data_IF_217522123730
#
_entry.id   IF_217522123730
#
_cell.length_a   1.000
_cell.length_b   1.000
_cell.length_c   1.000
_cell.angle_alpha   90.00
_cell.angle_beta   90.00
_cell.angle_gamma   90.00
#
_symmetry.space_group_name_H-M   'P 1'
#
loop_
_entity.id
_entity.type
_entity.pdbx_description
1 polymer ?
#
# COMPACT_ATOMS: atom_id res chain seq x y z
N UNK A 1 19.79 -18.14 2.33
CA UNK A 1 18.46 -17.64 2.45
C UNK A 1 17.71 -16.62 1.61
N UNK A 2 16.91 -16.66 0.62
CA UNK A 2 16.27 -15.76 -0.21
C UNK A 2 15.68 -14.64 0.76
N UNK A 3 15.21 -13.46 -0.21
CA UNK A 3 14.56 -12.73 0.73
C UNK A 3 13.24 -12.98 0.99
N UNK A 4 12.36 -13.55 -0.47
CA UNK A 4 11.30 -14.58 0.19
C UNK A 4 11.27 -15.09 1.22
N UNK A 5 12.09 -15.79 1.97
CA UNK A 5 11.95 -17.01 2.70
C UNK A 5 12.61 -16.40 4.11
N UNK A 6 13.24 -15.46 4.25
CA UNK A 6 13.18 -14.10 5.25
C UNK A 6 11.93 -13.87 5.36
N UNK A 7 11.69 -13.38 4.79
CA UNK A 7 9.84 -12.98 5.14
C UNK A 7 8.97 -13.69 5.32
N UNK A 8 9.03 -15.11 4.85
CA UNK A 8 8.15 -16.13 5.10
C UNK A 8 8.32 -16.43 6.30
N UNK A 9 9.26 -16.42 6.89
CA UNK A 9 9.78 -17.17 8.44
C UNK A 9 9.47 -16.25 9.04
N UNK A 10 10.19 -15.19 9.53
CA UNK A 10 9.15 -14.05 9.54
C UNK A 10 8.02 -13.74 9.85
N UNK A 11 7.27 -13.58 9.30
CA UNK A 11 5.68 -13.70 8.96
C UNK A 11 4.91 -15.06 9.48
N UNK A 12 5.89 -15.91 9.74
CA UNK A 12 4.90 -17.41 10.13
C UNK A 12 3.81 -17.46 11.54
N UNK A 13 4.14 -16.48 12.52
CA UNK A 13 3.36 -16.63 13.72
C UNK A 13 2.03 -15.53 13.44
N UNK A 14 1.89 -14.39 12.32
CA UNK A 14 0.90 -13.95 12.01
C UNK A 14 0.42 -14.37 10.90
N UNK A 15 0.98 -15.54 9.77
CA UNK A 15 0.28 -16.25 8.51
C UNK A 15 -0.45 -17.48 9.95
N UNK A 16 0.05 -18.18 10.62
CA UNK A 16 -0.85 -19.17 11.23
C UNK A 16 -2.16 -18.78 12.04
N UNK A 17 -1.80 -17.43 12.80
CA UNK A 17 -2.95 -16.88 13.22
C UNK A 17 -4.17 -15.99 12.15
N UNK A 18 -4.10 -15.44 10.78
CA UNK A 18 -4.62 -14.99 10.23
C UNK A 18 -5.15 -15.97 8.96
N UNK A 19 -4.02 -16.54 8.13
CA UNK A 19 -4.21 -17.86 7.36
C UNK A 19 -5.10 -18.60 7.59
N UNK A 20 -4.50 -19.39 8.79
CA UNK A 20 -4.76 -20.46 9.15
C UNK A 20 -6.20 -20.55 9.81
N UNK A 21 -6.80 -19.62 10.37
CA UNK A 21 -8.06 -19.04 10.80
C UNK A 21 -8.97 -19.14 10.05
N UNK A 22 -9.02 -18.62 8.72
CA UNK A 22 -9.19 -17.92 7.75
C UNK A 22 -9.84 -19.49 6.65
N UNK A 23 -8.87 -20.12 6.50
CA UNK A 23 -9.01 -21.12 5.60
C UNK A 23 -9.41 -22.51 6.64
N UNK A 24 -9.43 -22.74 8.41
CA UNK A 24 -10.83 -23.24 8.73
C UNK A 24 -12.09 -22.85 8.99
N UNK A 25 -12.08 -21.57 8.35
CA UNK A 25 -13.68 -21.09 9.03
C UNK A 25 -13.88 -21.42 7.05
N UNK A 26 -12.92 -21.02 6.11
CA UNK A 26 -13.94 -21.10 4.45
C UNK A 26 -13.94 -22.67 4.42
N UNK A 27 -13.24 -23.41 4.78
CA UNK A 27 -13.41 -24.74 4.65
C UNK A 27 -15.24 -25.34 5.49
N UNK A 28 -15.58 -24.21 6.70
CA UNK A 28 -16.58 -24.97 6.91
C UNK A 28 -17.91 -24.82 6.38
N UNK A 29 -17.69 -23.74 5.19
CA UNK A 29 -18.86 -23.13 4.28
C UNK A 29 -18.82 -23.87 3.31
N UNK A 30 -20.50 -23.92 2.60
CA UNK A 30 -20.18 -24.63 1.47
C UNK A 30 -21.37 -23.80 0.33
N UNK A 31 -21.08 -22.69 1.10
CA UNK A 31 -21.46 -21.81 0.15
C UNK A 31 -20.87 -20.41 0.28
N UNK A 32 -20.89 -19.18 -0.02
CA UNK A 32 -20.56 -17.92 -0.05
C UNK A 32 -22.00 -17.27 0.09
N UNK A 33 -22.13 -16.81 1.56
CA UNK A 33 -23.21 -15.76 2.11
C UNK A 33 -22.68 -15.01 2.91
N UNK A 34 -23.44 -14.17 3.93
CA UNK A 34 -23.32 -13.34 4.62
C UNK A 34 -22.41 -13.87 5.87
N UNK A 35 -23.21 -14.91 6.52
CA UNK A 35 -22.22 -15.52 7.48
C UNK A 35 -20.99 -15.57 7.61
N UNK A 36 -20.17 -16.06 6.31
CA UNK A 36 -18.90 -16.16 5.91
C UNK A 36 -18.39 -14.46 5.71
N UNK A 37 -19.02 -13.45 5.76
CA UNK A 37 -18.59 -12.72 5.21
C UNK A 37 -18.25 -11.90 6.70
N UNK A 38 -19.23 -11.44 7.72
CA UNK A 38 -19.32 -11.54 9.10
C UNK A 38 -18.00 -12.09 9.85
N UNK A 39 -17.95 -13.72 9.85
CA UNK A 39 -16.71 -14.51 10.36
C UNK A 39 -15.42 -13.83 9.63
N UNK A 40 -15.47 -13.74 8.39
CA UNK A 40 -14.35 -13.10 7.81
C UNK A 40 -14.28 -11.85 8.44
N UNK A 41 -14.86 -10.97 8.84
CA UNK A 41 -14.65 -9.58 9.23
C UNK A 41 -13.85 -9.85 10.51
N UNK A 42 -14.56 -10.75 11.40
CA UNK A 42 -14.18 -10.97 12.52
C UNK A 42 -13.04 -11.33 13.09
N UNK A 43 -12.40 -12.74 12.05
CA UNK A 43 -10.94 -12.90 12.51
C UNK A 43 -9.92 -11.72 11.76
N UNK A 44 -10.50 -10.99 10.85
CA UNK A 44 -9.23 -10.03 10.21
C UNK A 44 -9.01 -8.66 11.28
N UNK A 45 -10.28 -8.44 12.52
CA UNK A 45 -10.21 -7.91 13.05
C UNK A 45 -9.33 -8.49 14.21
N UNK A 46 -9.61 -9.80 14.30
CA UNK A 46 -8.81 -10.57 15.40
C UNK A 46 -7.41 -10.52 15.29
N UNK A 47 -6.94 -10.76 14.03
CA UNK A 47 -5.49 -10.53 13.28
C UNK A 47 -5.23 -8.82 13.28
N UNK A 48 -5.53 -7.93 14.19
CA UNK A 48 -5.42 -6.47 14.18
C UNK A 48 -5.03 -6.13 13.06
N UNK A 49 -5.96 -6.24 12.05
CA UNK A 49 -6.04 -5.43 10.72
C UNK A 49 -7.09 -3.92 10.86
N UNK A 50 -7.94 -4.40 11.69
CA UNK A 50 -8.41 -3.46 12.33
C UNK A 50 -9.90 -3.05 11.61
N UNK A 51 -11.23 -2.65 12.40
CA UNK A 51 -12.48 -2.78 12.03
C UNK A 51 -12.48 -2.14 10.68
N UNK A 52 -12.40 -0.67 9.88
CA UNK A 52 -12.37 0.20 8.76
C UNK A 52 -11.77 -0.72 7.57
N UNK A 53 -10.30 -1.50 8.34
CA UNK A 53 -9.55 -2.03 6.77
C UNK A 53 -10.29 -3.42 6.70
N UNK A 54 -10.89 -3.76 7.99
CA UNK A 54 -11.27 -5.38 7.90
C UNK A 54 -13.08 -5.48 6.64
N UNK A 55 -13.81 -4.20 7.07
CA UNK A 55 -14.48 -4.32 6.73
C UNK A 55 -14.79 -3.83 4.72
N UNK A 56 -13.24 -2.32 4.74
CA UNK A 56 -12.72 -2.37 3.20
C UNK A 56 -12.55 -3.90 2.51
N UNK A 57 -11.98 -4.76 3.17
CA UNK A 57 -11.28 -5.98 2.20
C UNK A 57 -12.73 -6.48 2.14
N UNK A 58 -13.40 -7.02 3.21
CA UNK A 58 -14.61 -7.83 2.95
C UNK A 58 -15.73 -7.33 1.45
N UNK A 59 -16.17 -5.77 1.35
CA UNK A 59 -16.63 -4.95 0.78
C UNK A 59 -15.74 -5.30 -0.39
N UNK A 60 -14.67 -5.73 -0.71
CA UNK A 60 -13.98 -5.59 -1.68
C UNK A 60 -13.84 -7.05 -2.46
N UNK A 61 -14.05 -7.68 -1.65
CA UNK A 61 -14.39 -9.41 -1.95
C UNK A 61 -15.40 -9.75 -2.33
N UNK A 62 -16.59 -8.75 -1.79
CA UNK A 62 -17.91 -9.22 -2.47
C UNK A 62 -18.43 -8.70 -3.58
N UNK A 63 -17.87 -7.88 -3.73
CA UNK A 63 -17.55 -6.91 -5.21
C UNK A 63 -16.77 -7.69 -6.56
N UNK A 64 -15.83 -8.51 -6.20
CA UNK A 64 -14.82 -9.30 -6.87
C UNK A 64 -15.71 -10.75 -7.20
N UNK A 65 -16.53 -11.10 -6.04
CA UNK A 65 -16.79 -12.34 -5.95
C UNK A 65 -17.99 -12.31 -7.44
N UNK A 66 -18.88 -11.14 -7.09
CA UNK A 66 -20.02 -10.73 -7.40
C UNK A 66 -19.52 -10.56 -9.21
N UNK A 67 -18.63 -10.11 -9.36
CA UNK A 67 -18.23 -9.33 -10.68
C UNK A 67 -17.38 -11.08 -11.68
N UNK A 68 -16.55 -11.58 -10.82
CA UNK A 68 -16.28 -12.95 -11.44
C UNK A 68 -17.00 -14.23 -11.29
N UNK A 69 -18.35 -14.12 -10.62
CA UNK A 69 -19.55 -15.08 -10.60
C UNK A 69 -19.02 -16.33 -9.64
N UNK A 70 -18.28 -16.21 -8.88
CA UNK A 70 -17.53 -17.14 -8.10
C UNK A 70 -18.42 -17.50 -6.81
N UNK A 71 -18.77 -18.72 -6.89
CA UNK A 71 -19.93 -19.71 -5.63
C UNK A 71 -19.22 -20.57 -5.26
N UNK A 72 -17.75 -20.77 -5.38
CA UNK A 72 -17.15 -21.71 -4.57
C UNK A 72 -16.19 -21.18 -3.55
N UNK A 73 -16.52 -21.33 -2.02
CA UNK A 73 -15.70 -20.63 -1.13
C UNK A 73 -14.10 -20.98 -1.57
N UNK A 74 -13.87 -22.07 -1.81
CA UNK A 74 -12.66 -22.43 -1.55
C UNK A 74 -11.63 -21.54 -2.32
N UNK A 75 -12.08 -20.88 -3.54
CA UNK A 75 -11.61 -19.14 -4.26
C UNK A 75 -11.01 -18.20 -3.24
N UNK A 76 -11.83 -18.14 -2.15
CA UNK A 76 -11.84 -16.95 -1.48
C UNK A 76 -10.42 -16.50 -1.17
N UNK A 77 -9.98 -17.95 -0.06
CA UNK A 77 -8.24 -17.16 -0.26
C UNK A 77 -7.34 -16.48 -0.98
N UNK A 78 -7.34 -16.84 -2.26
CA UNK A 78 -6.58 -16.35 -3.48
C UNK A 78 -7.16 -14.81 -3.80
N UNK A 79 -8.25 -14.55 -3.78
CA UNK A 79 -9.25 -13.38 -3.92
C UNK A 79 -8.58 -12.28 -3.04
N UNK A 80 -9.32 -13.13 -1.15
CA UNK A 80 -7.89 -12.15 -0.56
C UNK A 80 -6.44 -11.46 -0.48
N UNK A 81 -5.71 -12.75 -1.11
CA UNK A 81 -4.49 -12.35 -1.09
C UNK A 81 -4.41 -11.48 -2.66
N UNK A 82 -4.97 -11.44 -3.87
CA UNK A 82 -4.64 -10.11 -4.20
C UNK A 82 -5.36 -9.04 -4.28
N UNK A 83 -6.24 -9.10 -2.85
CA UNK A 83 -7.41 -7.40 -2.44
C UNK A 83 -6.07 -7.06 -1.71
N UNK A 84 -5.53 -8.14 -0.89
CA UNK A 84 -4.37 -7.43 -0.44
C UNK A 84 -3.38 -6.78 -0.88
N UNK A 85 -2.38 -8.11 -1.90
CA UNK A 85 -1.41 -7.06 -1.96
C UNK A 85 -1.65 -6.05 -2.72
N UNK A 86 -2.97 -5.59 -3.53
CA UNK A 86 -3.39 -4.36 -4.38
C UNK A 86 -3.44 -3.19 -3.53
N UNK A 87 -3.99 -3.83 -2.11
CA UNK A 87 -3.99 -2.86 -0.96
C UNK A 87 -2.17 -2.27 -0.73
N UNK A 88 -1.42 -3.14 -0.66
CA UNK A 88 0.12 -2.75 0.05
C UNK A 88 0.35 -2.15 -1.30
N UNK A 89 0.29 -2.01 -2.29
CA UNK A 89 0.86 -1.05 -3.60
C UNK A 89 1.33 0.10 -3.07
N UNK A 90 2.68 0.81 -3.57
CA UNK A 90 2.14 2.05 -3.13
C UNK A 90 4.33 3.06 -3.21
N UNK A 91 4.42 4.10 -3.05
CA UNK A 91 5.58 4.41 -2.90
C UNK A 91 6.45 3.24 -1.88
N UNK A 92 7.15 2.02 -2.22
CA UNK A 92 7.31 1.65 -1.08
C UNK A 92 9.02 1.84 -1.30
N UNK A 93 9.99 1.82 -2.18
CA UNK A 93 11.00 2.52 -2.49
C UNK A 93 11.54 4.01 -1.97
N UNK A 94 13.31 3.93 -1.42
CA UNK A 94 14.05 4.47 -0.71
C UNK A 94 14.52 5.57 -1.73
N UNK A 95 13.92 6.76 -1.57
CA UNK A 95 14.86 8.07 -2.56
C UNK A 95 15.71 8.50 -2.06
N UNK A 96 16.65 8.27 -2.33
CA UNK A 96 17.94 8.63 -1.94
C UNK A 96 18.93 8.76 -3.13
N UNK A 97 18.26 9.70 -4.26
CA UNK A 97 18.88 10.17 -5.25
C UNK A 97 20.34 11.10 -5.51
N UNK A 98 19.97 12.42 -4.61
CA UNK A 98 21.10 13.44 -4.49
C UNK A 98 22.39 13.29 -3.67
N UNK A 99 23.15 13.82 -3.74
CA UNK A 99 24.32 13.91 -2.83
C UNK A 99 24.84 15.26 -2.11
N UNK A 100 24.98 15.34 -0.88
CA UNK A 100 23.98 14.10 -0.06
C UNK A 100 22.67 13.77 0.06
N UNK A 101 21.74 13.04 0.40
CA UNK A 101 20.34 12.65 0.64
C UNK A 101 20.37 12.40 2.11
N UNK A 102 19.46 12.90 2.62
CA UNK A 102 18.85 12.57 4.26
C UNK A 102 17.63 11.58 4.68
N UNK A 103 18.67 11.04 5.25
CA UNK A 103 17.38 9.71 6.36
C UNK A 103 16.50 10.67 7.64
N UNK A 104 15.95 10.46 7.83
CA UNK A 104 15.86 10.86 9.28
C UNK A 104 14.51 9.52 10.03
N UNK A 105 15.30 8.83 11.29
CA UNK A 105 14.65 8.21 11.58
C UNK A 105 13.80 8.53 13.05
N UNK A 106 12.34 8.55 12.99
CA UNK A 106 11.84 8.81 13.81
C UNK A 106 10.97 7.49 14.39
N UNK A 107 9.96 7.59 15.70
CA UNK A 107 9.50 6.67 16.56
C UNK A 107 9.73 6.34 17.90
N UNK A 108 8.87 6.35 18.62
CA UNK A 108 9.22 5.65 20.17
C UNK A 108 9.91 4.82 20.66
N UNK A 109 10.46 5.18 22.26
CA UNK A 109 11.22 4.67 22.64
C UNK A 109 11.25 2.82 22.55
N UNK A 110 12.15 2.22 22.19
CA UNK A 110 12.13 0.77 22.19
C UNK A 110 11.50 -0.24 21.16
N UNK A 111 11.29 0.64 19.89
CA UNK A 111 10.45 0.40 18.70
C UNK A 111 11.88 -0.14 17.58
N UNK A 112 13.41 -0.54 18.59
CA UNK A 112 14.32 -0.59 16.91
C UNK A 112 14.79 0.54 16.06
N UNK A 113 14.35 1.83 16.30
CA UNK A 113 15.28 3.30 15.78
C UNK A 113 16.72 2.67 15.86
N UNK A 114 17.45 2.81 16.77
CA UNK A 114 18.90 2.63 16.48
C UNK A 114 19.60 1.03 16.07
N UNK A 115 18.75 0.06 16.01
CA UNK A 115 18.65 -0.78 15.21
C UNK A 115 18.61 -1.10 13.43
N UNK A 116 17.58 -0.27 13.35
CA UNK A 116 17.36 -0.19 11.85
C UNK A 116 18.33 0.96 11.47
N UNK A 117 18.78 2.00 12.35
CA UNK A 117 20.05 2.86 11.48
C UNK A 117 20.94 1.73 11.49
N UNK A 118 21.78 1.20 12.05
CA UNK A 118 22.74 0.25 12.01
C UNK A 118 22.70 -0.95 11.08
N UNK A 119 21.27 -1.24 10.73
CA UNK A 119 21.04 -2.24 9.57
C UNK A 119 20.83 -1.55 8.45
N UNK A 120 20.25 -0.17 8.03
CA UNK A 120 20.39 0.35 6.81
C UNK A 120 21.61 0.75 6.58
N UNK A 121 22.37 1.30 7.31
CA UNK A 121 23.66 1.96 7.25
C UNK A 121 24.39 0.39 6.72
N UNK A 122 24.51 -0.41 7.24
CA UNK A 122 25.22 -1.61 6.33
C UNK A 122 25.02 -1.82 5.23
N UNK A 123 23.50 -1.78 4.94
CA UNK A 123 22.70 -2.26 3.52
C UNK A 123 23.10 -1.50 2.51
N UNK A 124 23.14 -0.23 3.03
CA UNK A 124 23.21 0.91 1.78
C UNK A 124 24.60 1.36 1.70
N UNK A 125 25.76 1.20 2.64
CA UNK A 125 27.31 0.54 2.70
C UNK A 125 27.76 -0.88 2.08
N UNK A 126 26.86 -1.82 1.34
CA UNK A 126 27.00 -2.87 0.88
C UNK A 126 26.68 -2.62 -0.73
N UNK A 127 25.80 -1.75 -1.04
CA UNK A 127 24.86 -1.32 -2.13
C UNK A 127 25.98 -0.69 -2.56
N UNK A 128 27.21 0.10 -2.09
CA UNK A 128 28.27 0.63 -2.96
C UNK A 128 28.10 2.46 -2.11
N UNK A 129 27.10 2.73 -1.21
CA UNK A 129 26.97 4.64 -0.93
C UNK A 129 27.68 4.67 0.04
N UNK A 130 28.17 5.90 -0.13
CA UNK A 130 29.35 6.31 1.74
C UNK A 130 28.16 6.79 2.63
N UNK A 131 28.40 6.58 3.31
CA UNK A 131 26.93 6.57 4.65
C UNK A 131 27.61 7.29 5.76
N UNK A 132 26.97 8.39 6.41
CA UNK A 132 27.43 8.85 7.54
C UNK A 132 26.36 8.84 8.60
N UNK A 133 26.61 9.00 10.07
CA UNK A 133 25.65 8.53 10.88
C UNK A 133 25.63 10.04 11.70
N UNK A 134 24.69 10.68 12.31
CA UNK A 134 24.33 11.51 13.42
C UNK A 134 23.14 11.18 14.57
N UNK A 135 24.02 11.37 15.78
CA UNK A 135 23.49 10.88 16.74
C UNK A 135 22.57 12.13 17.64
N UNK A 136 21.49 12.17 16.79
CA UNK A 136 20.25 13.56 17.52
C UNK A 136 19.64 12.67 18.76
N UNK A 137 19.40 11.58 19.18
CA UNK A 137 18.79 11.31 20.40
C UNK A 137 19.96 11.57 21.36
N UNK A 138 20.36 13.41 21.35
CA UNK A 138 21.03 13.45 22.75
C UNK A 138 20.52 13.87 23.86
N UNK A 139 19.62 12.67 24.16
CA UNK A 139 18.81 13.30 25.82
C UNK A 139 19.24 11.78 26.62
N UNK A 140 19.30 10.57 25.65
CA UNK A 140 19.67 9.25 26.32
C UNK A 140 21.43 8.76 25.95
N UNK A 141 22.34 9.00 26.66
CA UNK A 141 23.57 8.71 26.68
C UNK A 141 23.60 7.14 25.97
N UNK A 142 23.05 6.07 26.36
CA UNK A 142 23.00 4.95 26.14
C UNK A 142 22.38 4.23 24.58
N UNK A 143 21.97 5.59 24.24
CA UNK A 143 21.56 5.26 22.45
C UNK A 143 22.50 6.21 22.24
N UNK A 144 23.30 6.83 22.44
CA UNK A 144 24.42 7.13 21.81
C UNK A 144 25.67 6.47 21.72
N UNK A 145 25.58 5.67 22.90
CA UNK A 145 26.86 4.83 22.57
C UNK A 145 26.18 3.27 22.30
N UNK A 146 25.07 2.64 21.99
CA UNK A 146 24.31 2.05 20.88
C UNK A 146 24.62 2.11 19.52
N UNK A 147 24.36 3.53 19.38
CA UNK A 147 24.78 4.12 17.89
C UNK A 147 25.87 3.80 17.23
N UNK A 148 27.07 4.74 18.32
CA UNK A 148 28.12 4.61 17.96
C UNK A 148 28.84 2.39 17.80
N UNK A 149 28.40 1.58 18.69
CA UNK A 149 28.64 0.27 18.16
C UNK A 149 27.61 -0.13 17.17
N UNK A 150 27.01 0.79 16.33
CA UNK A 150 26.27 0.04 15.29
C UNK A 150 26.99 0.62 14.11
N UNK A 151 27.41 1.86 14.39
CA UNK A 151 29.00 2.75 13.53
C UNK A 151 29.68 1.86 13.05
N UNK A 152 29.98 1.00 14.19
CA UNK A 152 31.73 0.43 14.29
C UNK A 152 31.46 -0.87 13.80
N UNK A 153 30.25 -1.57 13.82
CA UNK A 153 29.72 -2.49 12.72
C UNK A 153 29.48 -2.40 11.25
N UNK A 154 28.81 -1.60 11.28
CA UNK A 154 28.63 -1.24 9.31
C UNK A 154 30.44 -0.39 9.05
N UNK A 155 30.62 0.13 10.28
CA UNK A 155 32.36 0.39 9.04
C UNK A 155 31.73 2.04 8.40
N UNK A 156 30.96 2.96 9.31
CA UNK A 156 30.70 4.17 8.74
C UNK A 156 30.96 5.20 9.93
N UNK A 157 31.49 6.26 9.84
CA UNK A 157 31.98 7.59 10.60
C UNK A 157 30.82 8.01 10.93
N UNK A 158 30.56 8.14 12.19
CA UNK A 158 29.53 8.56 13.54
C UNK A 158 29.91 10.25 13.91
N UNK A 159 28.94 11.01 13.61
CA UNK A 159 28.83 12.54 14.14
C UNK A 159 27.93 12.47 15.43
N UNK A 160 28.81 12.79 16.68
CA UNK A 160 28.01 12.83 18.03
C UNK A 160 28.62 13.91 18.94
N UNK A 161 27.38 14.17 20.16
CA UNK A 161 27.94 15.40 20.97
C UNK A 161 27.79 14.86 22.20
N UNK A 162 27.93 15.68 23.37
CA UNK A 162 27.76 15.54 24.71
C UNK A 162 26.16 15.02 24.50
N UNK A 163 25.84 14.19 25.88
CA UNK A 163 24.46 13.96 26.55
C UNK A 163 23.61 15.67 26.77
N UNK A 164 22.86 15.99 26.49
CA UNK A 164 21.37 16.91 26.89
C UNK A 164 21.98 18.35 25.67
N UNK A 165 23.15 17.99 24.49
CA UNK A 165 23.32 19.00 23.14
C UNK A 165 21.91 18.94 22.57
N UNK A 166 22.18 20.09 21.55
CA UNK A 166 20.84 20.52 20.93
C UNK A 166 20.92 19.61 19.51
N UNK A 167 19.69 18.54 19.74
CA UNK A 167 19.83 17.91 18.11
C UNK A 167 19.74 18.33 16.92
N UNK A 168 19.48 19.88 17.09
CA UNK A 168 19.73 20.32 15.42
C UNK A 168 21.06 20.57 15.22
N UNK A 169 21.78 20.99 16.03
CA UNK A 169 23.13 20.86 16.21
C UNK A 169 24.22 19.91 15.34
N UNK A 170 23.77 18.80 16.31
CA UNK A 170 23.82 17.58 15.58
C UNK A 170 23.77 17.15 14.38
N UNK A 171 22.60 17.34 13.89
CA UNK A 171 22.25 17.59 12.58
C UNK A 171 22.71 18.25 11.33
N UNK A 172 23.37 19.78 12.02
CA UNK A 172 23.77 20.28 11.29
C UNK A 172 25.62 20.44 11.00
N UNK A 173 26.24 19.56 11.70
CA UNK A 173 27.69 19.17 12.42
C UNK A 173 27.91 17.76 11.25
N UNK A 174 26.32 17.09 11.25
CA UNK A 174 26.68 15.78 10.42
C UNK A 174 26.44 16.26 8.84
N UNK A 175 25.56 17.45 8.54
CA UNK A 175 26.04 17.31 7.26
C UNK A 175 27.00 18.53 6.68
N UNK A 176 27.20 18.93 7.59
CA UNK A 176 28.79 19.59 7.27
C UNK A 176 29.72 18.41 7.06
N UNK A 177 29.71 17.98 8.24
CA UNK A 177 30.58 16.60 7.49
C UNK A 177 30.50 15.71 6.39
N UNK A 178 29.50 15.42 5.98
CA UNK A 178 28.89 14.59 5.03
C UNK A 178 29.44 15.26 3.34
N UNK A 179 29.08 16.39 3.06
CA UNK A 179 29.73 17.34 2.73
C UNK A 179 30.97 17.50 2.17
N UNK A 180 31.57 17.68 3.07
CA UNK A 180 33.36 17.63 3.28
C UNK A 180 33.85 16.11 3.26
N UNK A 181 33.14 15.19 3.15
CA UNK A 181 33.76 13.83 2.82
C UNK A 181 32.92 13.47 1.62
N UNK A 182 32.14 14.27 1.05
CA UNK A 182 31.24 13.84 -0.41
C UNK A 182 30.38 12.52 0.04
N UNK A 183 30.09 12.49 1.05
CA UNK A 183 28.97 11.30 1.31
C UNK A 183 27.76 11.03 0.77
N UNK A 184 26.69 10.09 0.38
CA UNK A 184 25.63 10.01 -0.45
C UNK A 184 24.52 10.15 0.19
N UNK A 185 24.88 9.45 1.12
CA UNK A 185 23.86 9.39 2.20
C UNK A 185 24.12 9.55 4.14
N UNK A 186 23.04 10.82 4.51
CA UNK A 186 23.17 10.99 6.17
C UNK A 186 21.79 10.02 6.32
N UNK A 187 22.01 9.56 7.79
CA UNK A 187 21.29 8.90 8.66
C UNK A 187 21.46 9.49 10.09
N UNK A 188 20.03 10.07 10.38
CA UNK A 188 20.34 10.62 11.94
C UNK A 188 19.03 10.08 12.71
N UNK A 189 19.73 9.22 13.84
CA UNK A 189 18.55 9.04 15.23
C UNK A 189 17.94 10.51 15.19
N UNK A 190 16.84 10.44 16.16
CA UNK A 190 15.97 11.13 16.89
C UNK A 190 15.79 10.32 17.93
N UNK A 191 15.01 11.47 18.78
CA UNK A 191 14.49 11.31 20.48
C UNK A 191 12.89 10.60 20.01
N UNK A 192 12.93 9.53 20.95
CA UNK A 192 11.15 9.13 21.07
C UNK A 192 10.37 9.29 22.04
N UNK A 193 10.24 10.78 22.56
CA UNK A 193 9.25 10.83 23.92
C UNK A 193 8.03 11.14 23.32
N UNK A 194 7.46 10.62 22.85
CA UNK A 194 6.05 10.83 22.18
C UNK A 194 5.11 11.55 23.44
N UNK A 195 5.12 10.90 24.38
CA UNK A 195 4.39 11.65 25.66
C UNK A 195 4.86 12.97 26.05
N UNK A 196 5.73 14.00 25.10
CA UNK A 196 6.03 15.11 25.41
C UNK A 196 5.68 15.91 23.89
N UNK A 197 5.06 15.39 23.59
CA UNK A 197 4.70 15.49 21.58
C UNK A 197 4.92 16.88 21.52
N UNK A 198 4.50 18.00 22.28
CA UNK A 198 5.12 18.72 21.88
C UNK A 198 6.94 19.54 21.76
N UNK A 199 7.08 19.05 22.81
CA UNK A 199 8.72 19.32 22.51
C UNK A 199 9.38 18.44 21.42
N UNK A 200 8.78 16.86 21.30
CA UNK A 200 9.57 16.33 19.96
C UNK A 200 9.25 16.76 19.15
N UNK A 201 7.67 17.73 18.57
CA UNK A 201 7.84 18.24 17.21
C UNK A 201 8.22 19.60 17.40
N UNK A 202 8.56 20.35 18.28
CA UNK A 202 9.40 21.43 18.43
C UNK A 202 11.14 21.28 17.80
N UNK A 203 11.64 19.94 18.46
CA UNK A 203 12.45 19.31 18.08
C UNK A 203 12.42 18.85 16.80
N UNK A 204 11.83 18.25 15.84
CA UNK A 204 11.67 17.68 14.95
C UNK A 204 11.50 18.92 13.66
N UNK A 205 10.69 19.56 14.52
CA UNK A 205 10.51 21.11 13.61
C UNK A 205 11.89 22.27 13.20
N UNK A 206 12.46 21.84 14.35
CA UNK A 206 13.90 23.02 14.24
C UNK A 206 15.57 21.99 13.19
N UNK A 207 14.78 20.90 13.78
CA UNK A 207 15.97 19.59 12.46
C UNK A 207 15.65 19.79 11.32
N UNK A 208 14.33 19.82 10.53
CA UNK A 208 13.59 20.13 9.48
C UNK A 208 14.00 21.61 9.14
N UNK A 209 14.17 22.63 9.91
CA UNK A 209 15.00 23.79 9.17
C UNK A 209 16.05 23.88 8.75
N UNK A 210 16.97 23.18 9.85
CA UNK A 210 18.62 23.18 9.56
C UNK A 210 18.69 22.32 8.26
N UNK A 211 17.97 21.14 8.08
CA UNK A 211 17.80 20.46 6.86
C UNK A 211 17.59 21.50 5.55
N UNK A 212 16.45 22.14 5.51
CA UNK A 212 16.24 23.02 4.43
C UNK A 212 17.21 24.15 4.35
N UNK A 213 17.61 24.79 5.12
CA UNK A 213 18.81 25.48 4.87
C UNK A 213 19.58 24.93 4.69
N UNK A 214 20.64 23.99 4.78
CA UNK A 214 22.49 23.39 4.70
C UNK A 214 22.03 22.52 3.16
N UNK A 215 20.73 21.62 3.14
CA UNK A 215 20.79 20.74 2.24
C UNK A 215 19.64 21.02 0.81
N UNK A 216 19.02 22.59 0.47
CA UNK A 216 18.05 23.03 -0.67
C UNK A 216 18.24 21.61 -1.52
N UNK A 217 16.54 21.14 -1.62
CA UNK A 217 16.47 20.52 -2.85
C UNK A 217 16.67 19.14 -2.47
N UNK A 218 17.48 18.87 -1.54
CA UNK A 218 18.35 16.96 -1.37
C UNK A 218 17.04 16.22 -1.10
N UNK A 219 16.56 15.01 -1.68
CA UNK A 219 16.10 13.77 -1.15
C UNK A 219 15.80 14.26 0.29
N UNK A 220 15.20 13.71 0.90
CA UNK A 220 14.69 13.52 2.21
C UNK A 220 13.79 12.80 2.57
N UNK A 221 13.88 11.22 3.94
CA UNK A 221 13.21 10.40 3.67
C UNK A 221 12.99 11.04 5.62
N UNK A 222 11.82 10.44 5.72
CA UNK A 222 11.58 10.26 7.38
C UNK A 222 10.96 9.11 7.64
N UNK A 223 11.68 8.01 8.11
CA UNK A 223 11.03 7.06 8.34
C UNK A 223 10.39 6.84 9.77
N UNK A 224 9.43 6.51 10.11
CA UNK A 224 8.63 6.23 10.74
C UNK A 224 8.90 4.99 11.73
N UNK A 225 9.51 4.11 12.45
CA UNK A 225 9.42 3.17 13.17
C UNK A 225 8.96 2.85 13.54
N UNK A 226 7.66 1.65 13.64
CA UNK A 226 6.82 1.00 14.58
C UNK A 226 7.50 -0.22 15.14
N UNK A 227 7.07 -0.71 15.83
CA UNK A 227 7.26 -1.87 16.65
C UNK A 227 5.49 -3.00 16.23
N UNK A 228 5.62 -3.74 15.55
CA UNK A 228 4.27 -4.61 15.00
C UNK A 228 4.10 -5.63 16.24
N UNK A 229 4.62 -5.55 17.08
CA UNK A 229 3.90 -6.79 18.27
C UNK A 229 3.00 -5.46 19.61
N UNK A 230 2.75 -4.25 18.89
CA UNK A 230 2.21 -3.38 19.16
C UNK A 230 0.44 -3.19 19.13
N UNK A 231 0.53 -4.10 18.06
CA UNK A 231 -0.36 -4.43 17.30
C UNK A 231 -1.25 -2.68 17.12
N UNK A 232 -3.17 -2.73 16.88
CA UNK A 232 -3.09 -1.43 16.65
C UNK A 232 -2.84 0.15 17.18
N UNK A 233 -1.65 -0.52 18.60
CA UNK A 233 -1.11 1.14 18.99
C UNK A 233 -0.25 1.33 18.18
N UNK A 234 0.58 0.45 16.74
CA UNK A 234 1.72 1.41 16.46
C UNK A 234 0.43 1.72 15.16
N UNK A 235 -0.59 2.26 15.19
CA UNK A 235 -1.27 2.53 13.92
C UNK A 235 -1.77 4.12 14.75
N UNK A 236 -2.28 3.85 15.80
CA UNK A 236 -2.48 5.36 16.86
C UNK A 236 -1.67 5.79 17.04
N UNK A 237 0.02 5.26 17.13
CA UNK A 237 1.37 6.32 17.10
C UNK A 237 1.92 6.92 15.47
N UNK A 238 1.09 5.81 14.32
CA UNK A 238 1.57 6.56 13.68
C UNK A 238 0.38 7.63 13.14
N UNK A 239 -0.38 7.60 13.36
CA UNK A 239 -1.37 8.72 13.28
C UNK A 239 -1.02 9.67 14.06
N UNK A 240 -0.61 9.97 15.30
CA UNK A 240 0.00 10.87 15.79
C UNK A 240 1.22 11.39 15.62
N UNK A 241 2.51 10.77 14.44
CA UNK A 241 3.29 11.42 14.08
C UNK A 241 3.13 11.88 12.33
N UNK A 242 1.94 11.25 11.41
CA UNK A 242 1.81 11.48 10.74
C UNK A 242 1.48 13.42 10.20
N UNK A 243 0.90 13.55 11.91
CA UNK A 243 0.30 15.30 11.59
C UNK A 243 1.34 15.84 12.11
N UNK A 244 2.42 15.76 12.34
CA UNK A 244 3.48 16.69 12.98
C UNK A 244 5.28 16.34 12.06
N UNK A 245 5.49 15.30 11.50
CA UNK A 245 6.89 15.15 10.88
C UNK A 245 6.86 14.99 9.24
N UNK A 246 5.67 15.28 8.90
CA UNK A 246 5.80 15.03 7.37
C UNK A 246 6.61 13.60 6.51
N UNK A 247 6.10 12.82 7.37
CA UNK A 247 6.51 10.92 7.00
C UNK A 247 6.49 10.62 5.50
N UNK A 248 7.91 9.88 5.32
CA UNK A 248 7.47 9.62 3.62
C UNK A 248 7.51 7.95 3.56
N UNK A 249 7.54 7.41 4.72
CA UNK A 249 7.87 5.86 4.89
C UNK A 249 7.81 5.43 6.15
N UNK A 250 7.35 4.10 6.75
CA UNK A 250 7.66 3.26 7.52
C UNK A 250 8.16 2.21 7.82
N UNK A 251 9.12 1.46 8.48
CA UNK A 251 9.71 0.59 8.80
C UNK A 251 8.97 0.03 10.25
N UNK A 252 8.65 -1.18 9.79
CA UNK A 252 7.71 -2.29 10.60
C UNK A 252 9.04 -2.65 11.21
N UNK A 253 8.86 -3.11 12.35
CA UNK A 253 9.74 -4.23 13.49
C UNK A 253 9.42 -5.36 13.86
N UNK A 254 10.25 -6.34 14.52
CA UNK A 254 9.67 -7.01 15.17
C UNK A 254 8.81 -8.30 14.49
N UNK A 255 8.60 -8.39 13.27
CA UNK A 255 7.73 -9.21 12.97
C UNK A 255 7.94 -10.48 13.28
N UNK A 256 8.96 -10.99 13.15
CA UNK A 256 9.22 -12.30 13.63
C UNK A 256 8.57 -12.86 15.12
N UNK A 257 8.57 -11.76 16.30
CA UNK A 257 8.02 -11.99 17.15
C UNK A 257 6.34 -12.08 17.61
N UNK A 258 5.58 -11.62 16.38
CA UNK A 258 4.15 -11.57 16.96
C UNK A 258 3.68 -11.88 15.52
N UNK A 259 2.29 -12.37 16.06
CA UNK A 259 1.47 -12.87 15.34
C UNK A 259 0.50 -11.21 14.98
N UNK A 260 1.08 -10.31 15.03
CA UNK A 260 0.23 -9.10 14.91
C UNK A 260 0.69 -8.17 13.41
N UNK A 261 1.23 -9.32 12.50
CA UNK A 261 1.88 -8.54 11.60
C UNK A 261 0.50 -8.01 10.07
N UNK A 262 -0.84 -8.34 10.28
CA UNK A 262 -1.91 -7.54 10.17
C UNK A 262 -1.80 -6.16 10.40
N UNK A 263 -1.29 -5.52 11.01
CA UNK A 263 -1.33 -3.70 11.37
C UNK A 263 -0.40 -3.42 10.19
N UNK A 264 0.09 -4.07 9.43
CA UNK A 264 0.76 -3.17 7.71
C UNK A 264 -0.59 -3.01 6.97
N UNK A 265 -1.65 -3.51 7.16
CA UNK A 265 -2.81 -3.09 6.31
C UNK A 265 -3.04 -1.64 6.61
N UNK A 266 -3.86 -1.68 8.26
CA UNK A 266 -4.33 -0.85 8.24
C UNK A 266 -3.78 0.80 8.15
N UNK A 267 -2.40 0.73 8.70
CA UNK A 267 -1.17 1.57 8.13
C UNK A 267 -1.08 2.20 6.74
N UNK A 268 -0.85 1.44 5.84
CA UNK A 268 -1.13 1.86 4.30
C UNK A 268 -2.47 2.49 4.04
N UNK A 269 -3.83 1.57 4.08
CA UNK A 269 -4.73 1.87 4.00
C UNK A 269 -5.55 3.24 4.24
N UNK A 270 -5.72 3.45 5.86
CA UNK A 270 -6.30 4.51 7.05
C UNK A 270 -4.98 5.36 6.66
N UNK A 271 -4.28 5.43 6.74
CA UNK A 271 -3.33 6.25 6.63
C UNK A 271 -2.54 6.73 5.76
N UNK A 272 -2.78 5.84 4.71
CA UNK A 272 -1.52 6.38 3.37
C UNK A 272 -0.35 6.45 3.41
N UNK A 273 0.17 5.72 4.32
CA UNK A 273 1.82 5.67 4.44
C UNK A 273 2.38 4.30 4.15
N UNK A 274 2.87 4.36 3.17
CA UNK A 274 3.92 3.53 2.53
C UNK A 274 5.11 2.97 3.58
N UNK A 275 5.18 1.64 3.44
CA UNK A 275 5.72 0.72 4.09
C UNK A 275 7.05 0.40 3.20
N UNK A 276 8.28 0.70 3.37
CA UNK A 276 9.26 0.32 2.98
C UNK A 276 10.33 -0.24 3.52
N UNK A 277 10.16 -0.65 4.73
CA UNK A 277 11.20 -2.07 5.31
C UNK A 277 10.45 -2.95 6.23
N UNK A 278 10.80 -3.76 6.36
CA UNK A 278 10.53 -4.67 7.53
C UNK A 278 11.71 -5.23 8.63
N UNK A 279 11.83 -5.68 9.39
CA UNK A 279 12.41 -6.00 10.28
C UNK A 279 11.86 -7.39 10.64
N UNK A 280 12.40 -8.76 10.37
CA UNK A 280 12.20 -9.78 10.33
C UNK A 280 12.88 -10.70 11.12
N UNK A 281 13.93 -10.33 12.26
CA UNK A 281 14.86 -11.07 12.95
C UNK A 281 16.20 -9.61 13.22
N UNK A 282 16.86 -10.26 14.38
CA UNK A 282 17.85 -9.29 14.59
C UNK A 282 19.46 -9.25 14.07
N UNK A 283 19.36 -10.51 12.68
CA UNK A 283 20.55 -10.08 12.02
C UNK A 283 20.69 -8.56 11.18
N UNK A 284 21.92 -8.53 10.78
CA UNK A 284 22.03 -7.18 10.37
C UNK A 284 21.22 -7.25 8.73
N UNK A 285 21.26 -8.08 8.19
CA UNK A 285 20.21 -8.85 6.99
C UNK A 285 19.07 -9.18 6.95
N UNK A 286 18.31 -9.00 8.14
CA UNK A 286 16.89 -9.20 8.55
C UNK A 286 16.13 -7.67 8.63
N UNK A 287 16.72 -7.01 7.99
CA UNK A 287 15.66 -5.32 7.54
C UNK A 287 15.73 -5.45 5.69
N UNK A 288 14.15 -6.24 5.77
CA UNK A 288 14.04 -6.12 4.52
C UNK A 288 13.87 -5.20 3.64
N UNK A 289 13.93 -4.30 2.31
CA UNK A 289 12.97 -3.87 1.38
C UNK A 289 10.94 -4.55 1.66
N UNK A 290 10.54 -3.86 1.56
CA UNK A 290 9.11 -4.18 1.47
C UNK A 290 8.78 -4.58 0.08
N UNK A 291 8.08 -5.71 -0.19
CA UNK A 291 7.54 -6.21 -1.14
C UNK A 291 5.97 -6.64 -0.90
N UNK A 292 5.28 -5.82 -1.45
CA UNK A 292 3.74 -5.87 -1.46
C UNK A 292 3.03 -7.66 -1.72
N UNK A 293 3.56 -8.21 -3.30
CA UNK A 293 3.45 -9.16 -3.46
C UNK A 293 4.00 -10.64 -2.40
N UNK A 294 5.25 -10.68 -2.10
CA UNK A 294 6.24 -11.00 -1.33
C UNK A 294 5.09 -11.29 0.19
N UNK A 295 5.06 -10.18 0.63
CA UNK A 295 4.30 -10.07 1.68
C UNK A 295 3.22 -10.78 1.79
N UNK A 296 2.20 -10.15 0.58
CA UNK A 296 0.83 -10.69 0.74
C UNK A 296 0.97 -12.48 0.60
N UNK A 297 1.90 -13.08 -0.19
CA UNK A 297 2.27 -14.03 -0.25
C UNK A 297 2.50 -14.99 1.00
N UNK A 298 3.43 -14.43 1.73
CA UNK A 298 4.22 -14.52 3.03
C UNK A 298 2.95 -14.77 3.75
N UNK A 299 1.95 -13.67 4.05
CA UNK A 299 1.06 -13.72 4.84
C UNK A 299 -0.52 -14.42 4.28
N UNK A 300 -0.72 -15.01 3.49
CA UNK A 300 -1.98 -15.89 3.04
C UNK A 300 -1.13 -17.11 2.61
N UNK A 301 0.10 -17.80 2.80
CA UNK A 301 1.06 -18.71 2.23
C UNK A 301 -0.05 -19.83 1.19
N UNK A 302 -0.80 -19.22 0.37
CA UNK A 302 -1.15 -19.97 -0.75
C UNK A 302 0.15 -20.57 -1.25
N UNK A 303 -0.21 -21.71 -0.76
CA UNK A 303 0.67 -22.63 -1.76
C UNK A 303 0.01 -22.57 -3.42
N UNK A 304 1.32 -22.15 -3.84
CA UNK A 304 1.01 -22.36 -5.24
C UNK A 304 1.04 -23.63 -5.50
N UNK A 305 -0.41 -24.37 -5.10
CA UNK A 305 -0.57 -25.65 -6.29
C UNK A 305 -0.10 -24.99 -7.14
N UNK A 306 1.08 -25.45 -7.73
CA UNK A 306 1.29 -25.89 -9.82
C UNK A 306 0.23 -25.94 -10.48
N UNK A 307 -0.50 -24.34 -10.45
CA UNK A 307 -1.50 -24.67 -11.02
C UNK A 307 -1.46 -25.70 -12.11
N UNK A 308 -2.44 -26.78 -12.18
CA UNK A 308 -1.90 -27.90 -12.69
C UNK A 308 -1.48 -27.00 -14.53
N UNK A 309 0.08 -27.59 -15.10
CA UNK A 309 0.25 -27.03 -16.09
C UNK A 309 -0.47 -27.73 -16.67
N UNK A 310 -1.72 -26.70 -17.18
CA UNK A 310 -2.84 -27.40 -18.47
C UNK A 310 -1.43 -26.70 -19.45
N UNK A 311 -1.02 -27.87 -20.04
CA UNK A 311 -0.68 -27.75 -21.22
C UNK A 311 -1.43 -27.52 -21.84
N UNK A 312 -1.76 -26.04 -21.87
CA UNK A 312 -3.05 -25.52 -23.14
C UNK A 312 -2.40 -25.64 -24.03
N UNK A 313 -2.75 -26.52 -24.87
CA UNK A 313 -2.44 -27.78 -26.05
C UNK A 313 -2.52 -26.53 -27.25
N UNK A 314 -1.30 -25.60 -26.83
CA UNK A 314 -1.09 -24.35 -27.90
C UNK A 314 -1.83 -25.24 -29.62
N UNK A 315 -1.91 -26.05 -29.97
CA UNK A 315 -1.93 -26.83 -30.78
C UNK A 315 -3.65 -26.83 -31.58
N UNK A 316 -4.20 -27.19 -29.63
CA UNK A 316 -5.66 -27.01 -29.99
C UNK A 316 -6.35 -25.92 -30.23
N UNK A 317 -5.93 -24.87 -29.19
CA UNK A 317 -6.12 -23.25 -29.36
C UNK A 317 -5.82 -22.59 -30.19
N UNK A 318 -4.36 -23.16 -31.64
CA UNK A 318 -4.17 -22.83 -32.54
C UNK A 318 -5.22 -22.99 -33.59
N UNK A 319 -5.77 -24.37 -33.60
CA UNK A 319 -6.65 -24.98 -34.51
C UNK A 319 -7.73 -24.23 -34.12
N UNK A 320 -8.54 -24.41 -32.80
CA UNK A 320 -9.65 -23.71 -32.91
C UNK A 320 -9.77 -22.41 -33.41
N UNK A 321 -8.66 -21.08 -32.97
CA UNK A 321 -8.45 -20.28 -33.66
C UNK A 321 -8.90 -20.00 -35.26
N UNK A 322 -7.97 -21.22 -35.95
CA UNK A 322 -7.82 -21.31 -37.29
C UNK A 322 -9.50 -21.58 -38.16
N UNK A 323 -10.12 -22.43 -36.93
CA UNK A 323 -11.41 -22.65 -37.28
C UNK A 323 -12.78 -21.57 -37.37
N UNK A 324 -12.04 -20.58 -36.01
CA UNK A 324 -13.07 -19.43 -36.29
C UNK A 324 -12.71 -18.46 -36.84
N UNK A 325 -11.08 -18.84 -37.54
CA UNK A 325 -10.84 -17.17 -38.63
C UNK A 325 -11.74 -18.20 -40.19
N UNK A 326 -12.01 -19.23 -40.42
CA UNK A 326 -12.28 -19.68 -41.54
C UNK A 326 -14.05 -19.64 -41.31
N UNK A 327 -14.43 -19.52 -40.26
CA UNK A 327 -16.42 -19.56 -40.22
C UNK A 327 -15.94 -18.03 -40.51
N UNK A 328 -15.60 -16.89 -39.78
CA UNK A 328 -15.40 -15.46 -40.41
C UNK A 328 -15.28 -15.15 -41.84
N UNK A 329 -14.27 -15.70 -42.35
CA UNK A 329 -14.19 -15.82 -43.55
C UNK A 329 -15.23 -16.29 -44.65
N UNK A 330 -15.70 -17.57 -43.88
CA UNK A 330 -17.28 -18.14 -45.13
C UNK A 330 -18.55 -17.50 -45.17
N UNK A 331 -18.86 -16.41 -43.64
CA UNK A 331 -19.84 -15.67 -43.12
C UNK A 331 -19.11 -14.47 -43.90
N UNK A 332 -18.08 -13.96 -44.64
CA UNK A 332 -17.70 -12.55 -45.27
C UNK A 332 -18.06 -12.49 -46.76
N UNK A 333 -17.93 -14.07 -46.97
CA UNK A 333 -18.35 -14.22 -48.45
C UNK A 333 -19.58 -14.61 -49.25
N UNK A 334 -19.86 -15.15 -48.04
CA UNK A 334 -21.66 -14.86 -47.93
C UNK A 334 -22.20 -13.55 -48.63
N UNK A 335 -21.93 -13.17 -47.42
CA UNK A 335 -22.59 -11.70 -47.43
C UNK A 335 -22.19 -10.82 -48.63
N UNK A 336 -20.47 -10.81 -49.08
CA UNK A 336 -20.24 -10.50 -50.50
C UNK A 336 -21.14 -11.02 -51.62
N UNK A 337 -21.53 -11.97 -51.62
CA UNK A 337 -22.20 -12.85 -52.49
C UNK A 337 -23.58 -12.59 -52.16
N UNK A 338 -23.80 -12.34 -51.46
CA UNK A 338 -25.61 -11.86 -50.94
C UNK A 338 -25.87 -10.90 -51.46
N UNK A 339 -24.72 -9.63 -51.39
CA UNK A 339 -24.75 -7.99 -51.37
C UNK A 339 -24.71 -8.02 -53.08
N UNK A 340 -24.11 -9.02 -53.81
CA UNK A 340 -23.94 -9.06 -55.52
C UNK A 340 -25.01 -9.31 -56.07
N UNK A 341 -25.84 -10.57 -55.34
CA UNK A 341 -27.24 -10.28 -55.74
C UNK A 341 -28.21 -9.65 -56.05
N UNK A 342 -28.19 -8.35 -54.78
CA UNK A 342 -28.95 -7.46 -55.03
C UNK A 342 -28.66 -6.07 -55.68
N UNK A 343 -27.22 -5.93 -56.35
CA UNK A 343 -27.37 -5.37 -56.96
C UNK A 343 -27.20 -5.52 -58.65
N UNK A 344 -28.09 -6.29 -59.12
CA UNK A 344 -28.61 -7.13 -60.26
C UNK A 344 -30.19 -6.98 -60.22
N UNK A 345 -30.74 -6.56 -59.28
CA UNK A 345 -32.77 -5.81 -59.51
C UNK A 345 -32.66 -5.11 -60.23
N UNK A 346 -33.19 -4.79 -61.59
CA UNK A 346 -33.70 -3.70 -62.28
C UNK A 346 -34.87 -2.64 -61.25
N UNK A 347 -34.43 -1.34 -61.30
CA UNK A 347 -35.33 -0.32 -60.47
C UNK A 347 -36.79 -0.33 -60.54
N UNK A 348 -37.58 -0.31 -59.93
CA UNK A 348 -38.92 -0.38 -60.54
C UNK A 348 -39.22 1.28 -60.74
N UNK A 349 -40.31 1.03 -61.68
CA UNK A 349 -40.96 2.13 -62.52
C UNK A 349 -41.47 3.24 -61.53
N UNK A 350 -41.35 4.41 -61.49
CA UNK A 350 -41.76 5.41 -61.21
C UNK A 350 -42.83 5.73 -61.66
N UNK A 351 -44.49 5.33 -60.79
CA UNK A 351 -45.73 5.48 -60.62
C UNK A 351 -45.47 7.44 -60.67
N UNK A 352 -46.28 7.78 -61.08
CA UNK A 352 -46.93 9.73 -61.23
C UNK A 352 -47.84 9.96 -59.93
N UNK A 353 -47.84 10.60 -58.88
CA UNK A 353 -48.79 10.45 -58.24
C UNK A 353 -49.83 11.18 -58.38
N UNK A 354 -51.17 10.95 -57.87
CA UNK A 354 -52.50 11.08 -58.13
C UNK A 354 -52.29 12.48 -56.96
N UNK A 355 -53.25 13.00 -57.46
CA UNK A 355 -53.75 14.48 -56.78
C UNK A 355 -53.90 14.30 -55.31
N UNK A 356 -53.64 15.50 -54.74
CA UNK A 356 -54.13 15.50 -53.11
C UNK A 356 -55.04 16.38 -52.53
N UNK A 357 -56.05 15.41 -51.85
CA UNK A 357 -57.33 16.42 -51.34
C UNK A 357 -57.11 16.64 -49.66
N UNK A 358 -57.33 18.22 -49.92
CA UNK A 358 -57.42 18.40 -48.75
C UNK A 358 -58.41 18.32 -47.70
N UNK A 359 -57.62 17.66 -46.38
CA UNK A 359 -58.77 17.47 -44.82
C UNK A 359 -58.12 19.25 -43.68
N UNK A 360 -59.05 18.80 -43.06
CA UNK A 360 -59.20 20.61 -42.72
C UNK A 360 -58.38 20.37 -41.39
N UNK A 361 -57.91 21.93 -41.08
CA UNK A 361 -56.94 22.19 -39.54
C UNK A 361 -57.52 22.06 -38.72
N UNK A 362 -57.15 21.56 -37.31
CA UNK A 362 -57.49 21.68 -36.46
C UNK A 362 -57.01 22.38 -35.34
N UNK A 363 -57.50 23.38 -34.66
CA UNK A 363 -57.21 24.35 -33.86
C UNK A 363 -55.88 24.07 -32.77
N UNK A 364 -55.64 24.56 -31.77
CA UNK A 364 -54.87 24.32 -30.81
C UNK A 364 -55.23 24.77 -29.59
N UNK A 365 -55.67 23.53 -28.73
CA UNK A 365 -55.90 23.81 -26.75
C UNK A 365 -54.64 24.29 -26.21
N UNK A 366 -54.92 24.47 -24.91
CA UNK A 366 -54.41 25.48 -24.39
C UNK A 366 -53.35 24.71 -23.35
N UNK A 367 -52.09 25.41 -22.52
CA UNK A 367 -51.12 24.48 -21.71
C UNK A 367 -51.99 24.78 -20.79
N UNK A 368 -51.95 23.76 -19.47
CA UNK A 368 -52.19 23.50 -18.11
C UNK A 368 -50.92 23.74 -17.48
N UNK A 369 -50.45 25.13 -16.83
CA UNK A 369 -50.00 25.49 -15.64
C UNK A 369 -49.46 24.36 -14.59
N UNK A 370 -48.45 23.97 -14.30
CA UNK A 370 -48.34 23.36 -13.32
C UNK A 370 -47.68 24.33 -12.18
N UNK A 371 -48.29 24.17 -10.82
CA UNK A 371 -48.19 25.28 -9.67
C UNK A 371 -46.71 24.57 -9.07
N UNK A 372 -45.98 25.43 -8.68
CA UNK A 372 -45.56 25.19 -7.68
C UNK A 372 -45.88 25.50 -6.78
N UNK A 373 -45.34 24.45 -5.43
CA UNK A 373 -45.80 24.33 -4.10
C UNK A 373 -44.17 24.53 -3.48
N UNK A 374 -44.71 25.50 -2.32
CA UNK A 374 -43.81 25.93 -1.53
C UNK A 374 -44.06 25.81 -0.36
N UNK A 375 -44.48 25.38 0.76
CA UNK A 375 -44.16 25.90 2.27
C UNK A 375 -42.91 26.35 2.68
N UNK A 376 -43.12 27.91 3.26
CA UNK A 376 -42.79 28.73 4.90
C UNK A 376 -42.52 27.40 6.12
N UNK A 377 -41.74 27.43 6.58
CA UNK A 377 -41.32 28.50 7.52
C UNK A 377 -42.12 28.80 8.80
N UNK A 378 -41.42 28.35 10.08
CA UNK A 378 -40.86 29.21 11.29
C UNK A 378 -40.10 28.69 12.10
N UNK A 379 -39.47 29.72 12.64
CA UNK A 379 -38.52 29.71 13.89
C UNK A 379 -39.50 29.31 15.27
N UNK A 380 -38.81 29.19 16.36
CA UNK A 380 -38.77 29.57 17.51
C UNK A 380 -37.78 28.77 18.43
N UNK A 381 -36.33 28.97 18.38
CA UNK A 381 -36.38 30.06 20.15
C UNK A 381 -36.66 29.32 21.58
N UNK A 382 -35.29 29.00 22.37
CA UNK A 382 -35.28 29.40 23.69
C UNK A 382 -35.79 28.04 24.60
N UNK A 383 -34.47 27.02 24.71
CA UNK A 383 -34.09 27.47 26.55
C UNK A 383 -32.41 26.70 26.01
#
# INVERSE_FOLDING_TARGET
MGIFDKIREGLRKTRDNISGQITQMVNSFTKIDEELFEELEELLVMGDVGVNTAGFICDRLRQRIKEKGITDPSLIMGELKAIVSDMLQGDNELHISTKPSIILVIGVNGVGKTTTIGKLASRLKGEGKSVILGAADTFRAAAIEQLEVWADRAGVPLIKHKEGADPAAVVFDTIAAAKARDCDVIICDTAGRLHNKKNLMDELGKISRVIDRELPGCDRETLLVLDAATGQNAVNQAREFQSAAGITGIVLTKLDGTPKGGVVLPIMQDLGLPVKFIGVGEQVDDLQPFDPDAFADALFDVQREEAPVIKEDRAAWEEERREEERLLEEQARAEAEAAAVEEEQPEPWEEEPAPVEEAPQEEPQPEKKKRRFWPFGRKRDEE
#
